data_IF_488373178851
#
_entry.id   IF_488373178851
#
_cell.length_a   1.000
_cell.length_b   1.000
_cell.length_c   1.000
_cell.angle_alpha   90.00
_cell.angle_beta   90.00
_cell.angle_gamma   90.00
#
_symmetry.space_group_name_H-M   'P 1'
#
loop_
_entity.id
_entity.type
_entity.pdbx_description
1 polymer ?
#
# COMPACT_ATOMS: atom_id res chain seq x y z
N UNK A 1 10.85 -2.67 8.88
CA UNK A 1 11.80 -4.03 9.11
C UNK A 1 13.52 -3.89 8.74
N UNK A 2 14.04 -4.23 9.16
CA UNK A 2 16.12 -4.08 9.43
C UNK A 2 16.63 -5.04 8.61
N UNK A 3 16.07 -4.94 6.79
CA UNK A 3 16.84 -5.72 6.13
C UNK A 3 18.03 -6.09 6.13
N UNK A 4 18.50 -5.25 4.52
CA UNK A 4 20.25 -4.74 4.58
C UNK A 4 20.98 -3.48 5.49
N UNK A 5 19.65 -2.97 6.15
CA UNK A 5 20.38 -1.86 7.33
C UNK A 5 20.21 -0.77 6.45
N UNK A 6 19.63 -0.66 4.89
CA UNK A 6 19.40 0.66 4.16
C UNK A 6 18.82 1.05 5.18
N UNK A 7 18.88 2.74 5.09
CA UNK A 7 17.48 3.84 5.60
C UNK A 7 17.54 4.91 4.28
N UNK A 8 16.34 5.33 4.16
CA UNK A 8 15.87 6.06 3.59
C UNK A 8 15.01 7.24 3.91
N UNK A 9 15.44 8.29 4.08
CA UNK A 9 14.67 9.46 4.80
C UNK A 9 13.98 10.52 3.90
N UNK A 10 12.70 10.74 4.01
CA UNK A 10 11.46 11.70 3.36
C UNK A 10 11.57 12.68 4.16
N UNK A 11 11.51 13.90 3.71
CA UNK A 11 11.05 15.22 4.72
C UNK A 11 9.27 15.35 4.81
N UNK A 12 8.83 16.35 5.24
CA UNK A 12 7.51 16.36 5.27
C UNK A 12 6.87 17.23 3.66
N UNK A 13 7.35 17.43 2.94
CA UNK A 13 6.97 17.50 1.91
C UNK A 13 6.65 16.24 0.66
N UNK A 14 6.58 15.29 1.91
CA UNK A 14 6.49 14.32 0.42
C UNK A 14 4.93 13.59 0.93
N UNK A 15 4.27 13.10 -0.10
CA UNK A 15 3.09 12.87 -0.30
C UNK A 15 3.12 10.92 0.07
N UNK A 16 2.34 10.35 1.38
CA UNK A 16 2.84 8.81 1.51
C UNK A 16 1.75 8.31 0.63
N UNK A 17 0.62 8.56 0.36
CA UNK A 17 -0.26 8.41 -0.93
C UNK A 17 0.41 7.40 -2.18
N UNK A 18 1.16 8.55 -2.67
CA UNK A 18 2.28 8.27 -4.15
C UNK A 18 3.12 7.30 -3.39
N UNK A 19 3.95 7.45 -2.51
CA UNK A 19 4.73 6.32 -1.98
C UNK A 19 4.38 4.65 -1.85
N UNK A 20 3.20 4.71 -1.78
CA UNK A 20 2.15 3.86 -1.30
C UNK A 20 1.72 3.06 -2.97
N UNK A 21 1.23 4.10 -2.98
CA UNK A 21 1.36 3.77 -5.34
C UNK A 21 2.24 3.31 -5.82
N UNK A 22 3.52 3.95 -5.57
CA UNK A 22 4.78 3.26 -5.88
C UNK A 22 5.24 2.13 -5.25
N UNK A 23 5.22 1.52 -4.31
CA UNK A 23 5.25 0.56 -3.59
C UNK A 23 4.26 -0.60 -4.66
N UNK A 24 2.74 -0.05 -5.22
CA UNK A 24 2.60 -1.33 -5.89
C UNK A 24 3.01 -1.01 -7.40
N UNK A 25 2.64 -0.31 -8.11
CA UNK A 25 3.91 0.07 -9.15
C UNK A 25 4.97 -0.72 -9.43
N UNK A 26 6.34 -0.84 -8.39
CA UNK A 26 7.37 -1.47 -8.52
C UNK A 26 6.99 -3.18 -8.16
N UNK A 27 6.37 -3.59 -7.57
CA UNK A 27 5.77 -4.58 -7.37
C UNK A 27 4.84 -5.09 -8.99
N UNK A 28 4.20 -4.14 -9.28
CA UNK A 28 3.46 -4.67 -11.12
C UNK A 28 5.24 -4.71 -12.03
N UNK A 29 5.61 -3.70 -11.92
CA UNK A 29 6.91 -4.03 -13.06
C UNK A 29 7.81 -4.98 -12.52
N UNK A 30 8.58 -5.35 -11.77
CA UNK A 30 9.02 -6.28 -11.09
C UNK A 30 8.51 -7.84 -10.92
N UNK A 31 7.51 -7.68 -10.86
CA UNK A 31 7.03 -9.26 -10.63
C UNK A 31 7.15 -9.99 -11.60
N UNK A 32 7.83 -11.16 -11.01
CA UNK A 32 8.39 -12.36 -12.11
C UNK A 32 7.11 -13.33 -12.46
N UNK A 33 5.80 -12.83 -12.23
CA UNK A 33 4.30 -13.39 -12.88
C UNK A 33 4.19 -14.43 -12.40
N UNK A 34 4.49 -15.55 -11.06
CA UNK A 34 4.11 -16.55 -10.79
C UNK A 34 2.68 -16.71 -10.07
N UNK A 35 2.61 -15.87 -8.87
CA UNK A 35 2.13 -15.70 -8.12
C UNK A 35 0.33 -14.46 -8.36
N UNK A 36 -0.48 -14.60 -8.47
CA UNK A 36 -2.18 -13.63 -9.17
C UNK A 36 -2.00 -12.54 -8.21
N UNK A 37 -2.02 -12.70 -6.78
CA UNK A 37 -1.64 -11.93 -5.97
C UNK A 37 -0.62 -10.62 -6.28
N UNK A 38 0.81 -11.20 -6.53
CA UNK A 38 1.86 -10.54 -6.76
C UNK A 38 1.89 -9.53 -8.11
N UNK A 39 1.46 -10.18 -9.47
CA UNK A 39 1.51 -10.10 -11.16
C UNK A 39 0.52 -8.97 -10.90
N UNK A 40 -1.31 -9.85 -11.04
CA UNK A 40 -2.23 -8.53 -10.81
C UNK A 40 -2.83 -8.27 -9.80
N UNK A 41 -2.39 -8.46 -8.84
CA UNK A 41 -3.04 -7.41 -7.39
C UNK A 41 -1.93 -6.48 -7.28
N UNK A 42 -0.44 -6.36 -7.54
CA UNK A 42 -0.08 -4.97 -7.90
C UNK A 42 -0.50 -3.41 -8.74
N UNK A 43 -1.25 -4.51 -9.49
CA UNK A 43 -1.97 -3.14 -10.78
C UNK A 43 -3.18 -2.99 -10.54
N UNK A 44 -3.68 -3.31 -9.80
CA UNK A 44 -5.10 -3.37 -9.06
C UNK A 44 -4.49 -2.46 -7.82
N UNK A 45 -3.46 -2.67 -7.44
CA UNK A 45 -3.09 -2.16 -5.94
C UNK A 45 -3.17 -0.52 -6.33
N UNK A 46 -2.59 -0.45 -7.26
CA UNK A 46 -2.07 1.00 -8.37
C UNK A 46 -3.26 1.58 -8.56
N UNK A 47 -4.33 0.77 -9.11
CA UNK A 47 -5.55 1.32 -9.51
C UNK A 47 -6.97 1.77 -8.44
N UNK A 48 -6.33 1.01 -7.34
CA UNK A 48 -7.49 1.21 -6.13
C UNK A 48 -6.75 2.87 -5.19
N UNK A 49 -5.33 2.91 -4.89
CA UNK A 49 -4.50 3.93 -4.28
C UNK A 49 -5.34 5.19 -5.36
N UNK A 50 -4.99 5.02 -6.98
CA UNK A 50 -5.39 6.19 -7.72
C UNK A 50 -6.93 6.54 -7.30
N UNK A 51 -7.84 5.54 -7.39
CA UNK A 51 -9.29 6.33 -6.68
C UNK A 51 -9.34 6.24 -5.50
N UNK A 52 -8.46 5.96 -4.77
CA UNK A 52 -8.65 6.57 -3.33
C UNK A 52 -8.36 7.88 -2.95
N UNK A 53 -7.10 8.44 -3.87
CA UNK A 53 -6.64 9.68 -3.86
C UNK A 53 -8.02 10.71 -4.16
N UNK A 54 -8.44 10.27 -5.71
CA UNK A 54 -9.75 11.04 -6.40
C UNK A 54 -10.80 10.77 -6.26
N UNK A 55 -11.42 10.01 -4.82
CA UNK A 55 -12.46 9.78 -4.54
C UNK A 55 -13.05 10.85 -3.58
N UNK A 56 -14.25 11.31 -3.56
CA UNK A 56 -15.42 11.75 -2.86
C UNK A 56 -14.83 11.05 -1.27
N UNK A 57 -15.19 12.26 -0.44
CA UNK A 57 -15.21 11.62 1.21
C UNK A 57 -15.91 10.11 1.38
N UNK A 58 -17.00 10.08 0.42
CA UNK A 58 -18.08 8.85 0.77
C UNK A 58 -17.55 7.60 -0.08
N UNK A 59 -16.59 7.52 -0.59
CA UNK A 59 -16.43 6.06 -1.35
C UNK A 59 -15.13 5.92 -0.71
N UNK A 60 -14.05 6.56 -0.19
CA UNK A 60 -12.98 6.35 0.18
C UNK A 60 -12.94 5.53 1.27
N UNK A 61 -13.71 5.12 2.14
CA UNK A 61 -14.28 3.92 3.12
C UNK A 61 -14.07 2.47 2.56
N UNK A 62 -14.98 2.44 1.58
CA UNK A 62 -14.70 1.14 0.51
C UNK A 62 -13.46 1.02 -0.25
N UNK A 63 -12.78 2.11 -0.83
CA UNK A 63 -11.59 2.01 -1.47
C UNK A 63 -10.56 1.54 -0.39
N UNK A 64 -10.30 2.25 1.06
CA UNK A 64 -9.79 1.47 2.09
C UNK A 64 -9.35 0.24 2.32
N UNK A 65 -10.77 -0.49 2.35
CA UNK A 65 -11.27 -1.78 2.35
C UNK A 65 -11.03 -2.52 1.91
N UNK A 66 -10.79 -2.28 0.73
CA UNK A 66 -10.69 -3.22 -0.73
C UNK A 66 -8.98 -3.00 -0.85
N UNK A 67 -8.42 -1.93 -0.76
CA UNK A 67 -6.90 -2.01 -0.76
C UNK A 67 -6.09 -2.82 0.17
N UNK A 68 -6.97 -3.08 1.56
CA UNK A 68 -6.72 -3.52 2.76
C UNK A 68 -6.38 -5.23 2.84
N UNK A 69 -7.97 -5.15 2.24
CA UNK A 69 -8.02 -6.87 1.92
C UNK A 69 -7.14 -7.38 0.57
N UNK A 70 -6.94 -6.31 -0.12
CA UNK A 70 -5.94 -6.82 -1.39
C UNK A 70 -4.26 -7.04 -0.38
N UNK A 71 -4.03 -6.00 0.23
CA UNK A 71 -2.76 -6.13 1.10
C UNK A 71 -2.99 -7.48 1.70
N UNK A 72 -3.84 -7.89 2.83
CA UNK A 72 -3.83 -9.14 2.68
C UNK A 72 -3.87 -10.43 2.13
N UNK A 73 -4.95 -10.45 0.62
CA UNK A 73 -4.53 -11.50 -0.04
C UNK A 73 -3.06 -11.46 -0.52
N UNK A 74 -1.95 -10.40 -0.67
CA UNK A 74 -1.05 -10.37 -1.35
C UNK A 74 -0.34 -10.78 -0.01
N UNK A 75 0.20 -10.60 1.36
CA UNK A 75 0.64 -11.59 2.02
C UNK A 75 0.52 -12.59 2.01
N UNK A 76 -0.70 -13.23 2.46
CA UNK A 76 -0.92 -14.81 2.02
C UNK A 76 -0.66 -15.18 0.60
N UNK A 77 -1.29 -14.80 -0.05
CA UNK A 77 -0.72 -15.55 -1.52
C UNK A 77 0.30 -15.75 -2.09
N UNK A 78 1.20 -14.44 -1.56
CA UNK A 78 2.40 -14.87 -2.42
C UNK A 78 3.37 -15.93 -2.34
N UNK A 79 4.48 -16.23 -3.15
CA UNK A 79 5.04 -17.28 -2.89
C UNK A 79 6.39 -16.90 -2.59
N UNK A 80 6.90 -15.75 -3.01
CA UNK A 80 8.13 -14.50 -2.25
C UNK A 80 7.74 -13.60 -1.89
N UNK A 81 8.83 -12.81 -1.39
CA UNK A 81 9.07 -12.22 -0.40
C UNK A 81 8.58 -10.79 -1.68
N UNK A 82 8.81 -10.67 -2.78
CA UNK A 82 8.16 -9.50 -3.55
C UNK A 82 6.68 -9.00 -3.68
N UNK A 83 6.01 -10.08 -3.40
CA UNK A 83 4.62 -9.97 -3.25
C UNK A 83 4.18 -9.79 -1.74
N UNK A 84 4.95 -11.03 -1.48
CA UNK A 84 4.50 -10.39 0.49
C UNK A 84 4.44 -9.31 1.15
N UNK A 85 5.92 -9.03 1.05
CA UNK A 85 6.27 -7.90 1.51
C UNK A 85 5.98 -6.36 0.99
N UNK A 86 5.35 -6.57 -0.03
CA UNK A 86 5.11 -5.38 -0.78
C UNK A 86 3.70 -4.44 -0.13
N UNK A 87 2.80 -4.94 0.39
CA UNK A 87 1.71 -4.51 1.37
C UNK A 87 2.61 -3.91 2.41
N UNK A 88 3.35 -4.13 2.79
CA UNK A 88 4.25 -3.33 4.24
C UNK A 88 4.44 -1.70 4.25
N UNK A 89 5.16 -1.12 3.07
CA UNK A 89 5.42 0.05 3.25
C UNK A 89 3.63 0.65 2.69
N UNK A 90 2.48 0.21 1.81
CA UNK A 90 1.58 0.59 1.95
C UNK A 90 0.63 0.47 3.09
N UNK A 91 0.49 -0.59 3.69
CA UNK A 91 -0.27 -0.65 5.54
C UNK A 91 0.39 0.46 6.00
N UNK A 92 1.76 0.96 6.50
CA UNK A 92 2.13 1.79 7.17
C UNK A 92 2.08 3.08 6.77
N UNK A 93 2.04 3.47 5.30
CA UNK A 93 1.54 4.77 4.81
C UNK A 93 -0.04 5.12 4.94
N UNK A 94 -1.07 3.82 5.23
CA UNK A 94 -2.08 3.91 5.65
C UNK A 94 -2.27 4.58 7.06
N UNK A 95 -1.44 3.47 8.19
CA UNK A 95 -1.73 3.29 9.39
C UNK A 95 -1.48 5.11 9.70
N UNK A 96 0.36 5.54 9.34
CA UNK A 96 0.49 6.34 10.14
C UNK A 96 0.53 7.81 9.50
N UNK A 97 -0.17 7.64 8.19
CA UNK A 97 -0.21 8.99 7.71
C UNK A 97 -1.38 9.11 6.25
N UNK A 98 -2.75 8.49 7.30
CA UNK A 98 -4.04 8.38 6.75
C UNK A 98 -4.45 9.85 6.30
N UNK A 99 -3.95 11.20 6.46
CA UNK A 99 -4.00 12.16 6.28
C UNK A 99 -3.46 12.40 4.86
N UNK A 100 -2.06 11.49 4.15
CA UNK A 100 -2.23 11.47 2.75
C UNK A 100 -3.42 11.14 2.22
N UNK A 101 -4.12 10.24 2.10
CA UNK A 101 -5.30 9.65 1.63
C UNK A 101 -6.50 10.37 1.59
N UNK A 102 -6.27 11.38 2.53
CA UNK A 102 -7.56 12.38 2.73
C UNK A 102 -8.57 11.17 3.45
N UNK A 103 -8.08 10.99 4.39
CA UNK A 103 -8.84 9.44 5.19
C UNK A 103 -8.50 10.68 6.95
N UNK A 104 -9.30 10.27 7.82
CA UNK A 104 -9.22 10.90 8.98
C UNK A 104 -8.67 9.42 9.98
N UNK A 105 -7.92 10.40 10.99
CA UNK A 105 -6.66 9.89 11.41
C UNK A 105 -7.41 9.17 12.77
N UNK A 106 -7.75 7.11 12.56
CA UNK A 106 -8.15 6.91 13.87
C UNK A 106 -7.21 6.65 14.98
N UNK A 107 -7.48 7.37 15.93
CA UNK A 107 -6.76 7.16 17.20
C UNK A 107 -6.76 5.56 17.68
N UNK A 108 -5.63 5.18 17.35
CA UNK A 108 -5.38 3.53 17.57
C UNK A 108 -4.89 3.88 18.99
N UNK A 109 -5.89 3.25 19.97
CA UNK A 109 -4.67 3.41 21.71
C UNK A 109 -3.84 2.19 21.44
N UNK A 110 -2.66 1.67 20.67
CA UNK A 110 -1.91 0.82 21.10
C UNK A 110 -0.89 1.38 21.48
N UNK A 111 -0.60 1.12 22.89
CA UNK A 111 0.52 1.30 23.75
C UNK A 111 1.85 -0.12 23.26
#
# INVERSE_FOLDING_TARGET
MLGHGGMVAFDDQTDMSHMARFAMEFCAEESCGKCTPCRVGAVRGVEVIDKLMASESSQKAHAETLLTDLCETMELGSLCAMGGMTPYPVKSALKYFPEDFGLSRQVSDDV
#
